data_IF_557569545314
#
_entry.id   IF_557569545314
#
_cell.length_a   1.000
_cell.length_b   1.000
_cell.length_c   1.000
_cell.angle_alpha   90.00
_cell.angle_beta   90.00
_cell.angle_gamma   90.00
#
_symmetry.space_group_name_H-M   'P 1'
#
loop_
_entity.id
_entity.type
_entity.pdbx_description
1 polymer ?
#
# COMPACT_ATOMS: atom_id res chain seq x y z
N UNK A 1 59.42 3.19 -2.91
CA UNK A 1 58.89 3.91 -1.93
C UNK A 1 57.57 4.33 -3.11
N UNK A 2 56.75 4.24 -3.63
CA UNK A 2 55.52 3.90 -2.89
C UNK A 2 54.31 3.04 -3.86
N UNK A 3 53.74 2.09 -3.19
CA UNK A 3 52.46 1.65 -4.32
C UNK A 3 51.14 2.67 -4.53
N UNK A 4 50.46 3.11 -5.93
CA UNK A 4 49.17 2.98 -5.70
C UNK A 4 48.21 2.35 -6.42
N UNK A 5 47.20 1.98 -5.83
CA UNK A 5 46.40 0.51 -6.62
C UNK A 5 45.57 0.93 -7.38
N UNK A 6 45.37 0.13 -8.11
CA UNK A 6 44.20 0.36 -9.43
C UNK A 6 42.54 0.40 -8.86
N UNK A 7 42.55 1.31 -8.63
CA UNK A 7 41.00 1.23 -8.34
C UNK A 7 39.91 1.23 -9.99
N UNK A 8 39.53 -0.23 -9.92
CA UNK A 8 38.20 -0.52 -11.24
C UNK A 8 37.36 -0.04 -10.65
N UNK A 9 36.44 1.08 -11.40
CA UNK A 9 35.01 0.89 -11.81
C UNK A 9 33.93 -0.18 -11.34
N UNK A 10 33.73 -0.74 -9.88
CA UNK A 10 32.73 -1.56 -10.09
C UNK A 10 31.32 -1.01 -10.63
N UNK A 11 31.07 -1.26 -11.39
CA UNK A 11 29.39 -0.44 -12.09
C UNK A 11 28.77 -1.85 -11.17
N UNK A 12 28.17 -0.96 -10.21
CA UNK A 12 26.90 -1.84 -9.21
C UNK A 12 25.79 -1.59 -10.43
N UNK A 13 25.10 -2.19 -11.25
CA UNK A 13 24.05 -2.55 -11.53
C UNK A 13 23.26 -2.96 -10.68
N UNK A 14 22.36 -1.67 -10.39
CA UNK A 14 21.36 -1.55 -9.48
C UNK A 14 20.00 -2.44 -10.33
N UNK A 15 19.92 -3.34 -9.94
CA UNK A 15 18.61 -4.16 -10.37
C UNK A 15 17.60 -3.45 -10.03
N UNK A 16 16.79 -2.20 -10.60
CA UNK A 16 15.42 -1.52 -10.72
C UNK A 16 14.62 -2.61 -10.33
N UNK A 17 14.33 -2.64 -8.52
CA UNK A 17 13.28 -3.13 -8.08
C UNK A 17 11.80 -2.76 -8.56
N UNK A 18 11.06 -3.35 -8.84
CA UNK A 18 9.95 -3.11 -9.39
C UNK A 18 8.88 -3.15 -8.00
N UNK A 19 9.52 -1.95 -7.39
CA UNK A 19 8.28 -1.19 -6.56
C UNK A 19 7.68 -0.29 -6.36
N UNK A 20 7.79 0.26 -8.20
CA UNK A 20 6.46 1.22 -8.49
C UNK A 20 5.01 0.48 -8.48
N UNK A 21 4.89 -0.17 -8.44
CA UNK A 21 3.55 -1.03 -8.86
C UNK A 21 2.48 -0.86 -7.61
N UNK A 22 3.40 -0.68 -6.30
CA UNK A 22 1.86 -0.44 -4.76
C UNK A 22 1.31 0.43 -5.27
N UNK A 23 1.71 1.78 -4.77
CA UNK A 23 1.18 3.21 -5.43
C UNK A 23 -0.36 2.95 -6.44
N UNK A 24 -0.16 2.62 -7.41
CA UNK A 24 -1.04 3.09 -8.44
C UNK A 24 -2.25 2.02 -8.00
N UNK A 25 -2.13 0.72 -7.91
CA UNK A 25 -3.19 0.05 -7.46
C UNK A 25 -3.65 0.38 -6.32
N UNK A 26 -3.40 0.49 -5.52
CA UNK A 26 -3.94 1.33 -4.16
C UNK A 26 -4.86 2.17 -4.75
N UNK A 27 -4.27 3.24 -5.41
CA UNK A 27 -5.68 4.52 -5.57
C UNK A 27 -6.19 4.08 -6.60
N UNK A 28 -6.30 3.27 -7.58
CA UNK A 28 -7.21 2.54 -8.26
C UNK A 28 -8.51 1.99 -7.21
N UNK A 29 -7.74 0.97 -6.39
CA UNK A 29 -8.52 0.97 -5.64
C UNK A 29 -9.41 1.35 -4.30
N UNK A 30 -8.64 2.68 -4.13
CA UNK A 30 -9.18 4.02 -3.39
C UNK A 30 -10.41 4.38 -4.32
N UNK A 31 -9.91 4.82 -5.69
CA UNK A 31 -11.31 5.59 -6.42
C UNK A 31 -12.40 4.33 -6.58
N UNK A 32 -11.98 3.40 -7.00
CA UNK A 32 -13.27 2.56 -6.92
C UNK A 32 -14.06 2.84 -5.87
N UNK A 33 -13.38 2.20 -4.57
CA UNK A 33 -14.29 2.12 -3.17
C UNK A 33 -15.05 3.75 -2.69
N UNK A 34 -14.42 4.62 -3.22
CA UNK A 34 -14.79 5.83 -2.52
C UNK A 34 -16.08 6.49 -3.40
N UNK A 35 -17.13 5.90 -3.11
CA UNK A 35 -18.13 6.00 -3.96
C UNK A 35 -19.20 7.54 -3.61
N UNK A 36 -19.08 7.97 -2.84
CA UNK A 36 -19.09 9.35 -2.38
C UNK A 36 -18.37 10.58 -2.48
N UNK A 37 -17.25 10.63 -3.02
CA UNK A 37 -15.80 11.13 -3.91
C UNK A 37 -15.86 12.23 -2.51
N UNK A 38 -15.72 11.57 -1.50
CA UNK A 38 -15.08 12.66 -0.47
C UNK A 38 -13.80 12.28 0.32
N UNK A 39 -13.42 11.95 -0.56
CA UNK A 39 -11.91 11.72 -0.81
C UNK A 39 -11.26 11.22 0.49
N UNK A 40 -11.96 10.03 1.18
CA UNK A 40 -11.79 9.36 2.53
C UNK A 40 -12.19 7.62 2.06
N UNK A 41 -12.02 6.75 2.81
CA UNK A 41 -13.08 5.78 3.18
C UNK A 41 -13.71 5.38 4.45
N UNK A 42 -14.69 5.18 4.39
CA UNK A 42 -15.96 5.00 5.42
C UNK A 42 -15.67 3.66 5.98
N UNK A 43 -16.32 2.60 6.72
CA UNK A 43 -16.10 1.87 6.92
C UNK A 43 -16.65 0.36 5.55
N UNK A 44 -17.58 0.69 5.13
CA UNK A 44 -18.34 -0.16 4.17
C UNK A 44 -16.92 -0.12 2.61
N UNK A 45 -16.84 1.53 2.56
CA UNK A 45 -16.58 1.45 1.55
C UNK A 45 -14.99 0.90 1.56
N UNK A 46 -14.12 1.25 2.98
CA UNK A 46 -12.96 0.17 3.07
C UNK A 46 -13.16 -1.34 2.80
N UNK A 47 -14.09 -1.98 3.44
CA UNK A 47 -14.48 -3.31 2.64
C UNK A 47 -14.26 -3.48 1.26
N UNK A 48 -15.02 -2.61 0.64
CA UNK A 48 -14.51 -2.59 -1.16
C UNK A 48 -13.14 -2.26 -2.10
N UNK A 49 -12.61 -1.49 -0.92
CA UNK A 49 -11.17 -1.23 -0.99
C UNK A 49 -10.42 -2.85 -1.10
N UNK A 50 -10.54 -3.02 0.14
CA UNK A 50 -9.51 -4.35 -0.16
C UNK A 50 -10.44 -5.74 -0.58
N UNK A 51 -11.85 -5.37 -0.55
CA UNK A 51 -11.97 -6.60 -1.75
C UNK A 51 -10.91 -6.38 -2.94
N UNK A 52 -10.96 -5.26 -3.60
CA UNK A 52 -10.38 -4.64 -4.70
C UNK A 52 -9.06 -5.15 -4.82
N UNK A 53 -7.76 -4.80 -3.75
CA UNK A 53 -6.79 -4.72 -3.59
C UNK A 53 -6.94 -6.35 -3.49
N UNK A 54 -7.78 -7.30 -2.88
CA UNK A 54 -7.15 -8.53 -2.57
C UNK A 54 -7.38 -8.89 -3.85
N UNK A 55 -8.59 -8.86 -4.85
CA UNK A 55 -8.49 -9.20 -6.57
C UNK A 55 -7.20 -8.42 -7.25
N UNK A 56 -6.73 -7.86 -6.73
CA UNK A 56 -5.41 -7.49 -7.41
C UNK A 56 -4.63 -8.08 -7.18
N UNK A 57 -4.60 -9.19 -6.34
CA UNK A 57 -3.02 -9.90 -5.45
C UNK A 57 -2.23 -9.19 -4.53
N UNK A 58 -2.85 -8.08 -4.12
CA UNK A 58 -1.99 -8.01 -2.73
C UNK A 58 -2.35 -8.60 -1.11
N UNK A 59 -1.10 -9.40 -0.57
CA UNK A 59 -1.49 -10.40 0.40
C UNK A 59 -1.56 -10.13 1.53
N UNK A 60 -1.76 -8.66 1.81
CA UNK A 60 -2.43 -7.95 3.01
C UNK A 60 -3.70 -7.92 2.82
N UNK A 61 -4.28 -7.05 1.99
CA UNK A 61 -6.02 -7.09 1.86
C UNK A 61 -6.51 -8.70 1.20
N UNK A 62 -5.57 -9.72 1.02
CA UNK A 62 -5.92 -10.93 0.98
C UNK A 62 -5.85 -11.82 2.60
N UNK A 63 -5.22 -11.27 2.66
CA UNK A 63 -5.23 -11.90 4.63
C UNK A 63 -6.32 -11.03 5.70
N UNK A 64 -6.21 -10.17 5.21
CA UNK A 64 -7.50 -9.25 5.50
C UNK A 64 -9.08 -9.80 5.55
N UNK A 65 -8.75 -10.16 3.97
CA UNK A 65 -10.58 -10.62 3.57
C UNK A 65 -10.41 -12.81 4.03
N UNK A 66 -9.60 -13.10 3.99
CA UNK A 66 -9.41 -14.75 4.57
C UNK A 66 -10.06 -14.31 5.80
N UNK A 67 -9.39 -13.16 6.49
CA UNK A 67 -9.74 -13.63 8.02
C UNK A 67 -11.12 -12.80 8.51
N UNK A 68 -11.44 -11.89 7.37
CA UNK A 68 -12.77 -11.44 7.71
C UNK A 68 -12.18 -9.90 8.72
N UNK A 69 -11.38 -9.62 8.94
CA UNK A 69 -10.51 -8.55 9.75
C UNK A 69 -10.44 -7.90 9.48
N UNK A 70 -12.18 -6.92 8.46
CA UNK A 70 -11.78 -5.61 7.77
C UNK A 70 -11.92 -4.49 8.93
N UNK A 71 -12.48 -4.61 10.09
CA UNK A 71 -12.93 -4.08 11.39
C UNK A 71 -11.27 -3.56 12.17
N UNK A 72 -10.59 -4.63 12.26
CA UNK A 72 -8.88 -4.85 12.74
C UNK A 72 -7.98 -4.30 12.17
N UNK A 73 -8.52 -4.44 10.49
CA UNK A 73 -7.78 -3.57 9.38
C UNK A 73 -7.93 -1.46 9.43
N UNK A 74 -9.25 -1.62 9.23
CA UNK A 74 -9.82 -0.60 9.58
C UNK A 74 -9.35 0.23 10.89
N UNK A 75 -9.29 0.20 11.90
CA UNK A 75 -8.97 0.81 13.11
C UNK A 75 -7.51 0.29 13.12
N UNK A 76 -6.64 -0.34 12.59
CA UNK A 76 -5.62 -0.12 12.78
C UNK A 76 -4.70 1.10 11.89
N UNK A 77 -5.38 1.47 10.48
CA UNK A 77 -5.00 2.30 9.14
C UNK A 77 -5.16 3.47 10.55
N UNK A 78 -6.82 3.39 10.48
CA UNK A 78 -7.72 4.96 11.28
C UNK A 78 -6.81 5.25 12.65
N UNK A 79 -5.86 6.17 12.20
CA UNK A 79 -4.66 7.01 13.86
C UNK A 79 -5.64 7.58 14.25
N UNK A 80 -6.33 8.64 13.93
CA UNK A 80 -7.21 9.14 14.52
C UNK A 80 -8.45 8.90 15.33
N UNK A 81 -8.82 7.82 14.99
CA UNK A 81 -10.39 6.87 15.15
C UNK A 81 -11.78 7.95 14.77
N UNK A 82 -11.11 8.87 13.69
CA UNK A 82 -12.81 9.45 13.06
C UNK A 82 -13.12 8.51 12.65
N UNK A 83 -13.40 7.02 12.11
CA UNK A 83 -13.97 6.38 11.53
C UNK A 83 -13.95 6.63 9.56
N UNK A 84 -13.16 7.24 9.15
CA UNK A 84 -12.38 7.17 8.26
C UNK A 84 -11.19 7.37 7.73
N UNK A 85 -10.87 6.62 6.76
CA UNK A 85 -9.55 6.39 6.37
C UNK A 85 -9.13 7.26 5.05
N UNK A 86 -8.27 8.29 5.46
CA UNK A 86 -7.32 9.14 4.32
C UNK A 86 -6.61 8.35 3.38
N UNK A 87 -6.61 8.53 2.26
CA UNK A 87 -5.34 8.45 1.30
C UNK A 87 -3.84 8.14 1.95
N UNK A 88 -3.53 9.28 3.00
CA UNK A 88 -2.50 9.37 3.82
C UNK A 88 -2.52 8.13 4.72
N UNK A 89 -3.75 7.64 5.35
CA UNK A 89 -3.30 6.97 6.35
C UNK A 89 -3.39 5.38 5.65
N UNK A 90 -3.78 5.05 4.28
CA UNK A 90 -4.22 4.16 3.68
C UNK A 90 -2.50 3.66 3.37
N UNK A 91 -1.35 4.56 3.20
CA UNK A 91 -0.53 4.19 2.72
C UNK A 91 0.30 3.56 4.11
N UNK A 92 -0.35 3.83 5.45
CA UNK A 92 0.42 2.60 6.24
C UNK A 92 0.04 0.90 6.09
N UNK A 93 -0.65 1.00 4.90
CA UNK A 93 -0.72 -0.40 4.37
C UNK A 93 0.29 -0.71 3.39
N UNK A 94 1.68 -0.86 4.06
CA UNK A 94 2.96 -0.94 3.46
C UNK A 94 3.52 -2.55 3.57
#
# INVERSE_FOLDING_TARGET
MANVKLITPVLIVFGVLAVASSGYAQQEAFMTADKNADTMLDQPEFKVFIDTMAASGKPIALKVKQAGRYNLAFGRIDKDKNGLLTPNELQSLK
#
